data_IF_572177418427
#
_entry.id   IF_572177418427
#
_cell.length_a   1.000
_cell.length_b   1.000
_cell.length_c   1.000
_cell.angle_alpha   90.00
_cell.angle_beta   90.00
_cell.angle_gamma   90.00
#
_symmetry.space_group_name_H-M   'P 1'
#
loop_
_entity.id
_entity.type
_entity.pdbx_description
1 polymer ?
#
# COMPACT_ATOMS: atom_id res chain seq x y z
N UNK A 1 17.58 -12.01 18.84
CA UNK A 1 16.42 -11.66 18.30
C UNK A 1 15.86 -12.60 17.21
N UNK A 2 15.02 -13.00 16.67
CA UNK A 2 14.47 -13.78 15.70
C UNK A 2 14.39 -12.82 14.23
N UNK A 3 15.66 -12.03 14.19
CA UNK A 3 16.40 -10.62 12.98
C UNK A 3 15.77 -11.36 11.60
N UNK A 4 15.01 -12.00 11.78
CA UNK A 4 14.84 -13.21 10.41
C UNK A 4 13.44 -12.75 10.08
N UNK A 5 12.84 -12.57 10.54
CA UNK A 5 11.06 -11.94 10.84
C UNK A 5 10.91 -10.82 10.50
N UNK A 6 12.04 -9.97 10.46
CA UNK A 6 12.36 -8.43 10.66
C UNK A 6 12.92 -8.08 9.34
N UNK A 7 13.39 -8.86 8.79
CA UNK A 7 14.33 -8.98 7.68
C UNK A 7 13.64 -8.76 5.98
N UNK A 8 12.16 -9.66 6.04
CA UNK A 8 11.65 -8.91 4.90
C UNK A 8 11.25 -7.73 4.90
N UNK A 9 10.46 -7.13 6.09
CA UNK A 9 9.83 -5.35 6.01
C UNK A 9 11.12 -4.70 5.76
N UNK A 10 12.19 -4.99 6.28
CA UNK A 10 13.06 -4.03 6.36
C UNK A 10 13.92 -3.92 4.66
N UNK A 11 13.97 -5.21 4.13
CA UNK A 11 14.67 -5.78 2.65
C UNK A 11 13.71 -4.48 1.97
N UNK A 12 12.38 -5.28 2.14
CA UNK A 12 11.21 -4.53 0.94
C UNK A 12 10.85 -3.05 1.32
N UNK A 13 11.60 -2.41 2.69
CA UNK A 13 10.85 -1.28 2.61
C UNK A 13 12.29 0.06 1.69
N UNK A 14 13.84 -1.50 1.92
CA UNK A 14 14.56 -0.68 1.69
C UNK A 14 15.02 -0.55 -0.07
N UNK A 15 14.35 -2.01 -0.67
CA UNK A 15 13.95 -1.63 -2.22
C UNK A 15 12.82 -0.78 -2.61
N UNK A 16 11.96 -0.64 -2.36
CA UNK A 16 10.77 0.60 -2.21
C UNK A 16 11.01 1.90 -2.05
N UNK A 17 12.03 1.87 -1.31
CA UNK A 17 12.51 3.32 -1.17
C UNK A 17 13.32 3.60 -2.76
N UNK A 18 14.20 2.88 -2.90
CA UNK A 18 15.09 3.04 -4.00
C UNK A 18 14.31 2.79 -5.52
N UNK A 19 12.78 3.17 -5.64
CA UNK A 19 12.45 2.76 -6.70
C UNK A 19 12.48 4.29 -6.88
N UNK A 20 11.97 5.48 -6.18
CA UNK A 20 11.92 6.74 -6.42
C UNK A 20 13.00 7.46 -7.24
N UNK A 21 14.39 6.79 -7.02
CA UNK A 21 15.89 7.08 -7.82
C UNK A 21 16.67 6.42 -8.60
N UNK A 22 16.40 5.17 -7.89
CA UNK A 22 17.60 4.10 -8.49
C UNK A 22 17.46 3.78 -10.35
N UNK A 23 15.96 3.08 -10.31
CA UNK A 23 15.88 2.26 -10.77
C UNK A 23 15.01 3.12 -12.81
N UNK A 24 16.14 3.01 -13.79
CA UNK A 24 16.05 3.71 -14.97
C UNK A 24 14.97 3.28 -15.77
N UNK A 25 14.30 2.43 -15.53
CA UNK A 25 12.83 1.74 -16.32
C UNK A 25 11.96 2.10 -15.86
N UNK A 26 11.72 1.70 -14.20
CA UNK A 26 10.98 2.40 -13.63
C UNK A 26 10.68 3.23 -12.11
N UNK A 27 9.95 3.78 -11.92
CA UNK A 27 10.04 4.76 -11.04
C UNK A 27 8.32 5.57 -10.22
N UNK A 28 8.24 5.15 -8.88
CA UNK A 28 7.33 5.61 -8.00
C UNK A 28 8.01 6.69 -6.91
N UNK A 29 7.27 7.06 -6.38
CA UNK A 29 7.24 7.93 -5.35
C UNK A 29 6.16 7.92 -4.27
N UNK A 30 5.41 6.89 -4.36
CA UNK A 30 4.55 6.82 -3.55
C UNK A 30 4.46 5.54 -2.23
N UNK A 31 5.80 4.70 -2.47
CA UNK A 31 6.21 3.79 -0.79
C UNK A 31 6.79 4.59 -0.26
N UNK A 32 6.69 4.10 1.04
CA UNK A 32 6.99 5.44 2.36
C UNK A 32 8.21 4.99 1.98
N UNK A 33 8.99 6.35 2.34
CA UNK A 33 10.76 6.02 2.28
C UNK A 33 11.34 5.97 4.32
N UNK A 34 12.06 5.03 3.74
CA UNK A 34 12.64 4.12 5.24
C UNK A 34 14.05 5.23 5.00
N UNK A 35 14.29 6.24 5.98
CA UNK A 35 15.69 6.86 6.50
C UNK A 35 16.42 5.91 6.98
N UNK A 36 16.12 5.48 8.37
CA UNK A 36 17.15 4.71 8.97
C UNK A 36 16.18 3.57 9.49
N UNK A 37 17.19 2.38 9.43
CA UNK A 37 16.82 0.74 10.42
C UNK A 37 17.79 0.86 11.30
N UNK A 38 17.29 0.39 12.47
CA UNK A 38 18.47 -0.01 13.18
C UNK A 38 18.09 -0.94 14.57
N UNK A 39 18.72 -1.85 15.07
CA UNK A 39 18.84 -2.89 15.91
C UNK A 39 19.30 -2.57 16.74
N UNK A 40 18.45 -1.72 18.36
CA UNK A 40 18.99 -1.63 19.33
C UNK A 40 18.36 -2.55 20.76
N UNK A 41 18.84 -2.05 21.97
CA UNK A 41 18.84 -3.15 22.98
C UNK A 41 18.67 -2.03 24.16
N UNK A 42 17.13 -2.48 25.12
CA UNK A 42 17.29 -1.50 25.72
C UNK A 42 15.74 -1.63 26.87
N UNK A 43 15.85 -0.79 27.60
CA UNK A 43 14.32 -1.06 28.46
C UNK A 43 13.63 0.20 27.67
N UNK A 44 12.07 -0.12 27.56
CA UNK A 44 10.85 0.93 26.60
C UNK A 44 10.86 2.57 27.19
N UNK A 45 11.48 3.48 26.91
CA UNK A 45 11.37 4.56 27.40
C UNK A 45 10.50 5.69 27.99
N UNK A 46 11.01 6.03 28.77
CA UNK A 46 9.61 6.66 29.80
C UNK A 46 8.83 7.46 28.84
N UNK A 47 9.49 8.68 27.91
CA UNK A 47 8.99 9.36 26.75
C UNK A 47 7.70 8.32 25.83
N UNK A 48 8.37 7.60 25.81
CA UNK A 48 7.20 6.41 24.57
C UNK A 48 6.03 6.07 25.94
N UNK A 49 6.53 5.71 26.89
CA UNK A 49 5.19 5.46 28.38
C UNK A 49 3.90 6.52 28.27
N UNK A 50 4.96 7.69 28.42
CA UNK A 50 3.86 8.82 28.69
C UNK A 50 2.88 9.15 27.04
N UNK A 51 3.73 9.05 26.19
CA UNK A 51 3.03 9.30 24.89
C UNK A 51 1.84 8.18 24.63
N UNK A 52 2.25 6.67 24.78
CA UNK A 52 1.15 6.02 24.80
C UNK A 52 0.09 5.80 25.70
N UNK A 53 0.70 6.12 26.77
CA UNK A 53 -0.26 6.37 27.88
C UNK A 53 -1.97 7.60 27.53
N UNK A 54 -1.12 8.59 26.91
CA UNK A 54 -1.16 10.08 26.62
C UNK A 54 -2.59 9.45 25.39
N UNK A 55 -2.03 8.94 24.45
CA UNK A 55 -3.06 8.05 23.32
C UNK A 55 -4.13 7.24 24.16
N UNK A 56 -3.74 6.17 24.33
CA UNK A 56 -4.59 5.27 25.08
C UNK A 56 -5.95 6.23 25.71
N UNK A 57 -5.81 7.03 26.42
CA UNK A 57 -6.70 8.00 27.15
C UNK A 57 -7.38 8.59 26.77
N UNK A 58 -6.85 8.99 25.07
CA UNK A 58 -7.95 9.84 24.70
C UNK A 58 -8.82 8.98 23.31
N UNK A 59 -8.11 7.88 23.10
CA UNK A 59 -8.40 7.18 21.90
C UNK A 59 -8.95 5.66 22.25
N UNK A 60 -8.66 5.00 22.92
CA UNK A 60 -8.34 3.56 23.76
C UNK A 60 -6.65 3.09 22.46
N UNK A 61 -6.64 1.49 23.23
CA UNK A 61 -5.64 1.19 22.11
C UNK A 61 -5.96 -0.33 22.91
N UNK A 62 -5.82 -1.41 21.83
CA UNK A 62 -6.01 -3.10 22.08
C UNK A 62 -5.32 -3.36 22.40
N UNK A 63 -3.47 -2.65 22.04
CA UNK A 63 -2.18 -3.21 22.79
C UNK A 63 -1.85 -2.83 23.83
N UNK A 64 -1.23 -3.38 24.16
CA UNK A 64 -0.42 -3.25 26.13
C UNK A 64 0.70 -2.24 26.05
N UNK A 65 0.63 -1.33 26.61
CA UNK A 65 1.96 -0.71 27.15
C UNK A 65 2.93 -1.58 27.38
N UNK A 66 4.28 -1.29 26.62
CA UNK A 66 5.23 -2.78 26.48
C UNK A 66 6.82 -2.00 27.70
N UNK A 67 5.98 -1.37 28.45
CA UNK A 67 7.00 -0.98 29.92
C UNK A 67 7.62 -1.65 30.71
N UNK A 68 6.59 -2.96 30.94
CA UNK A 68 7.08 -4.11 31.35
C UNK A 68 8.52 -4.86 31.24
N UNK A 69 8.73 -4.47 29.93
CA UNK A 69 9.95 -5.39 29.03
C UNK A 69 11.06 -5.44 29.94
N UNK A 70 12.15 -6.20 29.80
CA UNK A 70 13.28 -6.12 30.44
C UNK A 70 14.53 -5.18 29.66
N UNK A 71 15.52 -4.61 30.11
CA UNK A 71 16.71 -4.05 29.61
C UNK A 71 17.62 -4.80 28.46
N UNK A 72 17.40 -5.79 28.24
CA UNK A 72 17.41 -6.63 27.43
C UNK A 72 17.02 -7.04 26.12
N UNK A 73 15.94 -6.47 26.46
CA UNK A 73 15.20 -7.04 25.17
C UNK A 73 15.70 -5.85 23.91
N UNK A 74 15.57 -6.56 23.07
CA UNK A 74 15.69 -6.09 21.50
C UNK A 74 15.19 -5.87 20.52
N UNK A 75 15.12 -4.69 19.81
CA UNK A 75 13.86 -3.87 19.29
C UNK A 75 14.64 -3.48 17.78
N UNK A 76 13.33 -3.25 16.98
CA UNK A 76 13.74 -2.70 15.42
C UNK A 76 12.77 -1.51 15.27
N UNK A 77 13.88 -0.73 15.28
CA UNK A 77 13.40 0.56 14.75
C UNK A 77 13.68 1.07 13.55
N UNK A 78 12.83 1.32 12.31
CA UNK A 78 12.17 1.62 11.49
C UNK A 78 11.82 3.41 11.93
N UNK A 79 12.68 4.06 11.09
CA UNK A 79 12.20 5.33 10.61
C UNK A 79 11.80 6.02 9.15
N UNK A 80 10.66 6.78 9.29
CA UNK A 80 9.99 6.72 7.74
C UNK A 80 10.24 8.28 7.53
N UNK A 81 9.82 8.58 7.21
CA UNK A 81 9.23 10.11 6.57
C UNK A 81 7.72 9.99 6.91
N UNK A 82 7.29 11.00 7.41
CA UNK A 82 6.38 11.19 7.76
C UNK A 82 4.80 11.53 6.58
N UNK A 83 3.99 10.33 6.28
CA UNK A 83 3.28 10.00 5.41
C UNK A 83 1.61 10.65 5.17
N UNK A 84 1.34 11.11 6.41
CA UNK A 84 -0.46 12.14 6.49
C UNK A 84 -1.05 10.54 7.79
N UNK A 85 -2.26 10.79 6.93
CA UNK A 85 -3.76 9.90 7.52
C UNK A 85 -3.63 8.85 6.82
N UNK A 86 -4.27 7.93 7.64
CA UNK A 86 -5.02 6.31 6.59
C UNK A 86 -6.28 6.71 5.97
N UNK A 87 -6.10 6.40 4.85
CA UNK A 87 -7.26 6.81 4.00
C UNK A 87 -8.42 6.48 4.39
N UNK A 88 -9.10 5.37 5.14
CA UNK A 88 -10.39 5.74 5.68
C UNK A 88 -10.76 6.97 6.58
N UNK A 89 -9.69 7.04 7.26
CA UNK A 89 -9.88 8.80 7.95
C UNK A 89 -10.67 10.03 6.85
N UNK A 90 -9.85 9.69 5.30
CA UNK A 90 -10.09 10.69 4.52
C UNK A 90 -11.35 11.69 4.20
N UNK A 91 -11.31 12.67 4.23
CA UNK A 91 -12.71 13.56 4.01
C UNK A 91 -12.47 14.27 2.66
N UNK A 92 -12.68 13.28 1.35
CA UNK A 92 -12.45 13.81 0.10
C UNK A 92 -13.77 14.79 -0.07
N UNK A 93 -13.13 16.18 -0.74
CA UNK A 93 -14.16 16.89 -1.36
C UNK A 93 -14.58 16.45 -2.87
N UNK A 94 -14.15 15.81 -3.76
CA UNK A 94 -14.64 14.81 -4.89
C UNK A 94 -13.93 13.34 -5.38
N UNK A 95 -14.72 13.00 -6.31
CA UNK A 95 -14.59 11.71 -6.52
C UNK A 95 -13.16 11.90 -7.96
N UNK A 96 -12.67 13.21 -8.62
CA UNK A 96 -11.26 13.20 -8.88
C UNK A 96 -10.41 13.10 -7.99
N UNK A 97 -10.49 13.07 -6.72
CA UNK A 97 -9.53 12.68 -5.64
C UNK A 97 -9.56 11.30 -5.02
N UNK A 98 -10.65 10.12 -5.32
CA UNK A 98 -10.76 9.14 -5.35
C UNK A 98 -9.54 8.76 -6.28
N UNK A 99 -10.27 9.37 -7.99
CA UNK A 99 -9.49 8.54 -9.05
C UNK A 99 -8.09 8.57 -8.72
N UNK A 100 -7.55 10.51 -8.32
CA UNK A 100 -5.83 10.29 -8.42
C UNK A 100 -5.50 9.34 -7.01
N UNK A 101 -6.15 9.01 -6.12
CA UNK A 101 -5.90 7.89 -5.33
C UNK A 101 -5.27 6.71 -5.93
N UNK A 102 -6.24 6.24 -6.75
CA UNK A 102 -6.28 5.18 -7.59
C UNK A 102 -5.52 4.98 -8.65
N UNK A 103 -5.20 5.93 -9.02
CA UNK A 103 -4.22 5.88 -10.33
C UNK A 103 -2.53 5.99 -9.81
N UNK A 104 -2.59 7.00 -8.37
CA UNK A 104 -1.58 7.00 -8.17
C UNK A 104 -0.79 5.89 -7.49
N UNK A 105 -1.70 4.84 -6.64
CA UNK A 105 -1.57 3.69 -6.10
C UNK A 105 -0.98 2.30 -7.39
N UNK A 106 -2.30 2.26 -8.39
CA UNK A 106 -2.14 1.81 -9.60
C UNK A 106 -0.42 1.54 -10.60
N UNK A 107 -0.11 3.06 -10.40
CA UNK A 107 0.71 3.36 -11.27
C UNK A 107 2.38 2.53 -10.21
N UNK A 108 2.04 2.87 -8.93
CA UNK A 108 3.18 2.66 -7.98
C UNK A 108 3.33 0.58 -7.75
N UNK A 109 2.46 0.61 -7.67
CA UNK A 109 2.53 -1.02 -7.65
C UNK A 109 3.19 -1.55 -9.55
N UNK A 110 2.52 -1.27 -10.37
CA UNK A 110 2.63 -1.49 -11.64
C UNK A 110 4.40 -1.27 -11.85
N UNK A 111 4.68 -0.13 -11.38
CA UNK A 111 6.58 0.53 -11.46
C UNK A 111 7.12 -0.99 -10.59
N UNK A 112 6.35 -1.06 -9.46
CA UNK A 112 7.10 -2.43 -8.63
C UNK A 112 7.28 -3.30 -9.29
N UNK A 113 5.93 -3.96 -9.60
CA UNK A 113 5.82 -5.21 -10.14
C UNK A 113 6.55 -5.42 -11.51
N UNK A 114 7.22 -4.87 -11.97
CA UNK A 114 7.62 -4.11 -13.44
C UNK A 114 9.45 -3.98 -12.82
N UNK A 115 9.62 -3.40 -11.94
CA UNK A 115 11.14 -3.64 -11.52
C UNK A 115 11.54 -4.46 -10.66
N UNK A 116 10.65 -5.19 -9.61
CA UNK A 116 11.19 -6.27 -8.87
C UNK A 116 9.89 -7.25 -8.40
N UNK A 117 8.86 -7.47 -9.06
CA UNK A 117 8.16 -8.90 -8.82
C UNK A 117 7.56 -8.83 -7.97
N UNK A 118 7.13 -6.96 -7.56
CA UNK A 118 6.27 -7.32 -6.01
C UNK A 118 4.80 -7.31 -5.98
N UNK A 119 4.32 -8.19 -4.84
CA UNK A 119 3.10 -7.96 -4.19
C UNK A 119 2.98 -7.46 -2.84
N UNK A 120 2.06 -6.54 -2.47
CA UNK A 120 1.82 -5.54 -1.02
C UNK A 120 1.59 -7.18 -0.47
N UNK A 121 0.17 -7.69 -0.97
CA UNK A 121 -0.36 -9.18 0.13
C UNK A 121 -1.15 -8.55 1.33
N UNK A 122 -0.79 -6.96 1.33
CA UNK A 122 -2.02 -6.73 2.51
C UNK A 122 -1.82 -5.07 2.44
N UNK A 123 -2.67 -5.02 1.24
CA UNK A 123 -2.76 -3.16 1.07
C UNK A 123 -4.48 -2.84 1.08
N UNK A 124 -4.72 -2.85 2.44
CA UNK A 124 -6.00 -2.54 2.97
C UNK A 124 -5.81 -0.74 2.87
N UNK A 125 -7.16 -0.22 3.30
CA UNK A 125 -7.20 1.17 3.48
C UNK A 125 -6.14 1.49 4.58
N UNK A 126 -5.83 1.12 5.86
CA UNK A 126 -4.78 1.56 6.45
C UNK A 126 -3.83 1.52 6.34
N UNK A 127 -3.28 0.96 5.23
CA UNK A 127 -2.09 0.83 4.90
C UNK A 127 -1.82 1.71 3.46
N UNK A 128 -2.62 2.34 3.04
CA UNK A 128 -3.06 3.72 2.32
C UNK A 128 -2.55 5.20 3.06
N UNK A 129 -1.79 5.98 3.27
CA UNK A 129 -1.39 7.05 3.62
C UNK A 129 -1.90 8.12 2.74
N UNK A 130 -2.75 9.26 3.41
CA UNK A 130 -2.50 10.06 2.36
C UNK A 130 -2.73 11.58 3.26
N UNK A 131 -1.83 12.50 2.49
CA UNK A 131 -1.71 14.01 2.56
C UNK A 131 -1.81 14.74 1.96
N UNK A 132 -2.43 16.24 2.41
CA UNK A 132 -2.20 17.83 0.70
C UNK A 132 -1.06 17.44 0.63
N UNK A 133 -1.00 18.11 -0.62
CA UNK A 133 0.31 18.47 -1.26
C UNK A 133 -0.07 19.52 -2.36
N UNK A 134 0.90 20.30 -2.22
CA UNK A 134 0.74 21.78 -3.56
C UNK A 134 1.19 21.38 -4.59
N UNK A 135 2.05 20.29 -5.20
CA UNK A 135 2.82 19.49 -6.13
C UNK A 135 1.50 18.85 -7.11
N UNK A 136 0.93 19.50 -7.90
CA UNK A 136 -0.23 19.12 -9.15
C UNK A 136 -0.09 18.42 -10.09
N UNK A 137 1.30 17.64 -10.07
CA UNK A 137 1.27 16.49 -10.79
C UNK A 137 2.36 15.45 -10.65
N UNK A 138 2.45 14.30 -10.05
CA UNK A 138 3.63 13.23 -9.91
C UNK A 138 3.77 12.45 -11.10
N UNK A 139 4.90 12.11 -11.59
CA UNK A 139 5.73 11.42 -12.40
C UNK A 139 5.89 9.71 -12.28
N UNK A 140 5.39 8.99 -13.29
CA UNK A 140 5.88 7.81 -12.89
C UNK A 140 6.61 6.88 -14.31
N UNK A 141 7.11 6.03 -13.97
CA UNK A 141 7.51 5.18 -15.14
C UNK A 141 7.62 3.87 -14.42
N UNK A 142 7.36 2.86 -15.85
CA UNK A 142 6.54 1.83 -15.64
C UNK A 142 7.00 0.78 -17.02
N UNK A 143 8.30 0.23 -16.70
CA UNK A 143 8.87 -0.77 -17.84
C UNK A 143 9.08 0.30 -19.16
N UNK A 144 9.82 1.70 -18.82
CA UNK A 144 10.20 2.62 -19.64
C UNK A 144 8.88 3.77 -20.50
N UNK A 145 8.04 3.28 -19.89
CA UNK A 145 6.90 4.13 -20.32
C UNK A 145 6.43 5.40 -19.22
N UNK A 146 6.34 6.37 -19.80
CA UNK A 146 6.35 7.48 -18.57
C UNK A 146 4.85 8.01 -18.74
N UNK A 147 4.17 8.27 -17.22
CA UNK A 147 2.58 8.65 -16.48
C UNK A 147 3.25 9.87 -15.82
N UNK A 148 2.05 10.36 -16.00
CA UNK A 148 1.82 11.42 -15.25
C UNK A 148 0.43 11.59 -14.59
N UNK A 149 0.44 11.47 -13.49
CA UNK A 149 -0.82 12.04 -12.43
C UNK A 149 -1.25 13.22 -12.00
N UNK A 150 -2.17 13.27 -11.89
CA UNK A 150 -2.87 14.97 -11.23
C UNK A 150 -3.50 14.67 -9.73
N UNK A 151 -2.57 15.42 -9.05
CA UNK A 151 -2.98 14.92 -7.64
C UNK A 151 -3.91 15.08 -6.87
N UNK A 152 -4.63 16.07 -7.80
CA UNK A 152 -5.72 16.87 -7.31
C UNK A 152 -5.59 17.22 -5.97
N UNK A 153 -4.92 17.77 -5.40
CA UNK A 153 -4.14 18.34 -3.79
C UNK A 153 -3.77 16.86 -2.64
N UNK A 154 -3.81 15.62 -3.51
CA UNK A 154 -3.97 14.96 -2.47
C UNK A 154 -2.08 14.00 -2.87
N UNK A 155 -1.49 13.60 -1.92
CA UNK A 155 -0.87 12.72 -2.38
C UNK A 155 -0.26 11.21 -1.71
N UNK A 156 -0.65 10.00 -2.02
CA UNK A 156 -0.58 8.50 -1.45
C UNK A 156 0.73 8.05 -1.30
N UNK A 157 0.78 7.27 0.09
CA UNK A 157 1.74 6.54 0.04
C UNK A 157 1.46 5.57 0.97
N UNK A 158 1.90 4.34 0.25
CA UNK A 158 1.98 2.83 0.54
C UNK A 158 3.00 2.76 1.75
N UNK A 159 2.43 1.90 2.68
CA UNK A 159 2.97 1.55 3.82
C UNK A 159 2.93 0.12 4.14
N UNK A 160 3.78 -0.47 4.96
CA UNK A 160 3.49 -1.79 5.83
C UNK A 160 3.40 -3.23 4.96
N UNK A 161 4.70 -3.54 5.02
CA UNK A 161 5.50 -4.73 3.62
C UNK A 161 5.62 -5.96 4.56
N UNK A 162 4.59 -5.92 5.60
CA UNK A 162 5.09 -7.17 6.58
C UNK A 162 4.46 -8.79 6.54
N UNK A 163 3.89 -8.34 5.24
CA UNK A 163 3.38 -9.98 4.31
C UNK A 163 4.03 -9.48 3.01
N UNK A 164 4.34 -8.49 2.60
CA UNK A 164 4.93 -8.39 0.95
C UNK A 164 5.83 -9.13 0.59
N UNK A 165 5.81 -9.53 -0.65
CA UNK A 165 6.61 -10.08 -1.61
C UNK A 165 7.45 -9.53 -2.77
N UNK A 166 8.89 -9.73 -3.19
CA UNK A 166 9.60 -9.15 -4.09
C UNK A 166 10.87 -10.20 -4.52
N UNK A 167 11.60 -9.74 -6.05
CA UNK A 167 12.61 -10.72 -6.14
C UNK A 167 13.66 -9.15 -6.69
N UNK A 168 14.50 -9.27 -5.89
CA UNK A 168 15.65 -8.45 -6.06
C UNK A 168 16.74 -9.15 -6.64
N UNK A 169 17.28 -9.04 -8.10
CA UNK A 169 18.60 -9.41 -8.54
C UNK A 169 18.16 -10.87 -8.19
N UNK A 170 17.16 -12.02 -8.71
CA UNK A 170 16.75 -13.35 -7.97
C UNK A 170 16.46 -13.86 -7.53
N UNK A 171 16.72 -12.75 -6.11
CA UNK A 171 16.70 -12.93 -4.49
C UNK A 171 15.23 -13.02 -4.43
N UNK A 172 14.24 -13.97 -4.08
CA UNK A 172 13.28 -13.59 -3.84
C UNK A 172 12.89 -13.45 -2.35
N UNK A 173 12.26 -12.70 -1.58
CA UNK A 173 12.04 -11.75 -0.68
C UNK A 173 10.55 -11.99 -0.09
N UNK A 174 10.06 -12.99 0.61
CA UNK A 174 8.33 -12.57 1.17
C UNK A 174 8.26 -13.49 2.65
N UNK A 175 7.36 -13.66 3.64
CA UNK A 175 6.83 -13.69 4.50
C UNK A 175 5.85 -15.15 4.09
N UNK A 176 5.94 -15.98 4.24
CA UNK A 176 4.60 -16.96 4.26
C UNK A 176 3.72 -17.27 5.10
N UNK A 177 2.52 -16.84 4.37
CA UNK A 177 1.50 -16.37 5.33
C UNK A 177 0.72 -17.88 5.64
N UNK A 178 1.50 -19.23 5.68
CA UNK A 178 0.55 -20.27 5.79
C UNK A 178 0.97 -20.41 7.41
N UNK A 179 1.87 -19.95 7.23
CA UNK A 179 2.39 -19.76 9.41
C UNK A 179 1.31 -19.10 10.48
N UNK A 180 0.04 -18.50 9.82
CA UNK A 180 -0.34 -17.49 10.31
C UNK A 180 -2.41 -18.13 9.90
N UNK A 181 -3.01 -19.30 10.18
CA UNK A 181 -3.99 -19.08 9.42
C UNK A 181 -5.07 -18.56 10.06
N UNK A 182 -4.71 -18.33 10.88
CA UNK A 182 -6.15 -17.27 11.62
C UNK A 182 -6.39 -16.06 10.60
N UNK A 183 -6.06 -15.67 10.05
CA UNK A 183 -5.90 -14.59 9.07
C UNK A 183 -6.98 -14.80 8.04
N UNK A 184 -6.93 -15.82 7.72
CA UNK A 184 -7.85 -15.99 6.92
C UNK A 184 -9.64 -16.99 7.30
N UNK A 185 -9.70 -16.89 8.42
CA UNK A 185 -10.87 -16.97 9.58
C UNK A 185 -11.67 -15.93 9.99
N UNK A 186 -10.93 -15.01 9.78
CA UNK A 186 -11.64 -13.71 10.27
C UNK A 186 -12.89 -13.35 8.87
N UNK A 187 -14.16 -12.78 9.64
CA UNK A 187 -15.00 -12.05 8.99
C UNK A 187 -15.26 -10.62 8.98
N UNK A 188 -16.22 -10.41 8.40
CA UNK A 188 -16.82 -8.67 8.75
C UNK A 188 -16.36 -8.00 7.60
N UNK A 189 -15.67 -7.65 6.82
CA UNK A 189 -15.00 -7.06 5.64
C UNK A 189 -14.43 -7.41 5.00
N UNK A 190 -14.24 -6.62 3.69
CA UNK A 190 -13.83 -7.31 2.46
C UNK A 190 -12.67 -7.80 2.55
N UNK A 191 -11.68 -7.15 3.29
CA UNK A 191 -10.25 -7.96 3.25
C UNK A 191 -9.95 -9.00 3.51
N UNK A 192 -10.54 -9.42 4.43
CA UNK A 192 -10.62 -10.80 4.63
C UNK A 192 -10.98 -11.96 3.57
N UNK A 193 -11.49 -11.09 2.77
CA UNK A 193 -12.35 -12.10 1.22
C UNK A 193 -11.02 -12.02 0.52
N UNK A 194 -9.94 -11.05 0.13
CA UNK A 194 -8.79 -10.52 0.02
C UNK A 194 -8.04 -11.58 0.29
N UNK A 195 -7.98 -11.75 1.59
CA UNK A 195 -6.78 -13.13 1.55
C UNK A 195 -6.93 -14.39 1.27
N UNK A 196 -8.07 -15.03 1.30
CA UNK A 196 -8.88 -16.41 0.94
C UNK A 196 -9.18 -15.89 -0.58
N UNK A 197 -9.16 -14.90 -1.42
CA UNK A 197 -8.82 -15.07 -2.74
C UNK A 197 -7.41 -15.17 -3.34
N UNK A 198 -5.95 -14.09 -2.62
CA UNK A 198 -5.04 -15.25 -3.04
C UNK A 198 -4.45 -16.43 -2.09
N UNK A 199 -5.14 -16.54 -0.87
CA UNK A 199 -4.42 -18.38 -0.65
C UNK A 199 -5.03 -18.98 -1.95
N UNK A 200 -6.45 -19.05 -2.10
CA UNK A 200 -6.74 -20.05 -3.20
C UNK A 200 -5.82 -19.43 -4.39
N UNK A 201 -5.71 -18.54 -4.80
CA UNK A 201 -4.97 -18.65 -6.34
C UNK A 201 -3.53 -18.36 -5.88
N UNK A 202 -3.09 -18.63 -4.76
CA UNK A 202 -1.66 -19.45 -4.58
C UNK A 202 -1.14 -21.00 -4.32
N UNK A 203 -2.48 -21.33 -3.71
CA UNK A 203 -2.96 -22.49 -3.50
C UNK A 203 -1.74 -22.80 -2.30
N UNK A 204 -2.04 -21.93 -1.50
CA UNK A 204 -1.34 -21.48 -0.29
C UNK A 204 0.55 -21.69 -0.41
N UNK A 205 0.99 -21.62 -1.86
CA UNK A 205 2.09 -21.33 -1.92
C UNK A 205 2.56 -19.62 -2.01
N UNK A 206 3.18 -19.17 -0.83
CA UNK A 206 3.30 -17.62 -1.01
C UNK A 206 4.92 -16.96 -1.85
N UNK A 207 5.18 -18.09 -2.27
CA UNK A 207 6.71 -17.96 -2.81
C UNK A 207 7.00 -17.56 -4.39
N UNK A 208 5.79 -18.25 -5.21
CA UNK A 208 5.56 -17.68 -6.67
C UNK A 208 5.23 -16.12 -6.54
N UNK A 209 5.68 -15.36 -8.05
CA UNK A 209 4.96 -14.13 -8.10
C UNK A 209 3.79 -14.25 -8.79
N UNK A 210 2.57 -13.88 -8.45
CA UNK A 210 1.25 -13.91 -8.24
C UNK A 210 0.47 -12.51 -8.56
N UNK A 211 0.91 -11.79 -9.18
CA UNK A 211 0.60 -9.61 -9.31
C UNK A 211 -0.97 -9.61 -9.48
N UNK A 212 -1.72 -10.32 -9.52
CA UNK A 212 -3.27 -10.72 -9.59
C UNK A 212 -3.38 -10.57 -8.20
N UNK A 213 -2.86 -10.73 -7.19
CA UNK A 213 -3.06 -10.45 -5.88
C UNK A 213 -3.12 -8.50 -5.93
N UNK A 214 -1.56 -7.89 -6.06
CA UNK A 214 -2.64 -6.44 -6.04
C UNK A 214 -3.62 -6.15 -6.59
N UNK A 215 -3.90 -6.40 -7.75
CA UNK A 215 -5.31 -6.47 -8.62
C UNK A 215 -6.47 -6.54 -7.33
N UNK A 216 -6.44 -7.61 -6.67
CA UNK A 216 -7.05 -8.01 -5.52
C UNK A 216 -7.32 -6.70 -4.48
N UNK A 217 -6.31 -6.41 -3.71
CA UNK A 217 -5.97 -5.28 -3.21
C UNK A 217 -6.78 -3.96 -4.02
N UNK A 218 -6.58 -3.59 -5.15
CA UNK A 218 -6.91 -2.00 -5.93
C UNK A 218 -8.40 -2.53 -5.95
N UNK A 219 -8.91 -3.78 -6.16
CA UNK A 219 -10.58 -3.72 -6.08
C UNK A 219 -11.18 -3.91 -4.93
N UNK A 220 -10.32 -3.99 -3.96
CA UNK A 220 -10.69 -3.87 -2.38
C UNK A 220 -10.98 -2.30 -1.99
N UNK A 221 -9.98 -1.30 -2.33
CA UNK A 221 -9.64 0.02 -2.21
C UNK A 221 -10.80 0.47 -2.92
N UNK A 222 -10.94 0.27 -4.63
CA UNK A 222 -11.97 0.76 -5.27
C UNK A 222 -13.46 0.57 -4.28
N UNK A 223 -14.16 -0.91 -3.54
CA UNK A 223 -15.05 -1.29 -2.92
C UNK A 223 -15.27 0.18 -2.12
N UNK A 224 -14.09 0.35 -1.29
CA UNK A 224 -13.86 0.88 -0.13
C UNK A 224 -14.52 2.62 -0.07
N UNK A 225 -13.74 3.22 -1.80
CA UNK A 225 -13.61 4.51 -2.35
C UNK A 225 -15.57 4.54 -2.93
N UNK A 226 -16.05 3.48 -3.21
CA UNK A 226 -16.99 3.68 -3.79
C UNK A 226 -18.30 3.45 -2.79
N UNK A 227 -18.21 2.34 -1.88
CA UNK A 227 -19.23 2.18 -1.01
C UNK A 227 -19.26 2.80 0.49
N UNK A 228 -17.70 2.96 0.87
CA UNK A 228 -17.47 3.73 2.57
C UNK A 228 -16.99 4.81 2.62
N UNK A 229 -17.09 5.60 1.61
CA UNK A 229 -16.60 7.05 1.52
C UNK A 229 -17.55 7.83 1.24
N UNK A 230 -17.52 8.82 1.59
CA UNK A 230 -18.76 9.99 0.90
C UNK A 230 -17.87 11.24 0.47
N UNK A 231 -18.98 11.92 -0.26
CA UNK A 231 -18.14 12.93 -1.50
C UNK A 231 -18.99 13.87 -1.29
N UNK A 232 -18.60 15.21 -1.38
CA UNK A 232 -19.70 16.38 -1.53
C UNK A 232 -20.82 16.28 -2.56
N UNK A 233 -21.89 16.52 -2.60
CA UNK A 233 -22.86 16.38 -4.00
C UNK A 233 -22.71 17.18 -4.88
N UNK A 234 -21.74 18.06 -4.71
CA UNK A 234 -21.78 19.80 -5.32
C UNK A 234 -21.00 19.32 -6.63
N UNK A 235 -20.23 18.59 -6.92
CA UNK A 235 -18.97 18.81 -8.09
C UNK A 235 -19.58 18.22 -9.26
N UNK A 236 -19.99 18.89 -10.57
CA UNK A 236 -20.33 18.68 -11.57
C UNK A 236 -19.91 17.39 -12.44
N UNK A 237 -19.02 17.09 -12.29
CA UNK A 237 -18.03 15.69 -13.05
C UNK A 237 -17.79 14.70 -11.82
N UNK A 238 -18.79 14.89 -10.85
CA UNK A 238 -18.88 13.82 -9.78
C UNK A 238 -19.46 12.54 -10.60
N UNK A 239 -20.32 12.69 -11.15
CA UNK A 239 -20.87 11.23 -11.91
C UNK A 239 -20.37 10.91 -12.38
N UNK A 240 -19.69 11.18 -13.36
CA UNK A 240 -18.48 10.47 -14.63
C UNK A 240 -17.84 10.20 -14.24
N UNK A 241 -16.63 10.55 -13.07
CA UNK A 241 -15.90 10.26 -12.62
C UNK A 241 -15.84 9.17 -11.85
N UNK A 242 -16.70 9.39 -10.83
CA UNK A 242 -17.74 8.20 -9.94
C UNK A 242 -18.12 6.79 -11.11
N UNK A 243 -18.82 7.09 -12.18
CA UNK A 243 -19.21 6.02 -13.13
C UNK A 243 -17.69 5.22 -13.89
N UNK A 244 -16.57 6.05 -13.97
CA UNK A 244 -15.60 5.71 -14.31
C UNK A 244 -14.92 4.81 -13.69
N UNK A 245 -14.91 4.79 -12.29
CA UNK A 245 -14.27 4.28 -11.52
C UNK A 245 -15.24 2.81 -10.96
N UNK A 246 -16.15 3.39 -11.00
CA UNK A 246 -17.42 1.95 -10.88
C UNK A 246 -16.78 1.29 -11.86
N UNK A 247 -16.84 1.20 -13.75
CA UNK A 247 -16.50 0.69 -14.48
C UNK A 247 -14.82 -0.12 -14.25
N UNK A 248 -14.13 0.52 -13.39
CA UNK A 248 -12.69 0.24 -13.47
C UNK A 248 -12.79 -1.18 -12.83
N UNK A 249 -13.54 -0.54 -11.35
CA UNK A 249 -13.91 -1.68 -10.05
C UNK A 249 -14.13 -3.14 -10.83
N UNK A 250 -15.43 -2.88 -11.67
CA UNK A 250 -16.52 -4.30 -12.20
C UNK A 250 -15.89 -4.49 -13.07
N UNK A 251 -14.54 -4.50 -14.07
CA UNK A 251 -13.97 -4.74 -14.98
C UNK A 251 -12.89 -5.41 -14.69
N UNK A 252 -11.71 -5.09 -13.27
CA UNK A 252 -10.51 -5.15 -12.67
C UNK A 252 -10.15 -6.91 -12.44
N UNK A 253 -11.38 -6.85 -12.68
CA UNK A 253 -11.61 -8.63 -11.95
C UNK A 253 -12.06 -9.77 -12.66
N UNK A 254 -12.50 -9.05 -14.12
CA UNK A 254 -13.01 -9.89 -14.90
C UNK A 254 -12.18 -11.08 -16.37
N UNK A 255 -11.32 -10.99 -16.17
CA UNK A 255 -10.24 -11.93 -16.37
C UNK A 255 -9.46 -10.85 -17.69
N UNK A 256 -9.54 -10.25 -17.56
CA UNK A 256 -8.81 -8.78 -18.79
C UNK A 256 -7.65 -8.63 -18.35
N UNK A 257 -7.75 -8.41 -17.22
CA UNK A 257 -6.26 -8.24 -16.33
C UNK A 257 -5.37 -9.31 -15.31
N UNK A 258 -3.86 -9.27 -15.96
CA UNK A 258 -3.42 -10.24 -14.45
C UNK A 258 -2.61 -9.67 -13.76
N UNK A 259 -2.37 -8.38 -14.10
CA UNK A 259 -1.32 -8.00 -13.22
C UNK A 259 -1.98 -5.90 -13.32
N UNK A 260 -0.75 -5.16 -12.38
CA UNK A 260 -1.33 -3.63 -12.30
C UNK A 260 -0.31 -3.17 -13.21
N UNK A 261 0.71 -3.58 -13.80
CA UNK A 261 1.52 -3.75 -14.86
C UNK A 261 0.30 -3.67 -16.42
N UNK A 262 0.21 -4.68 -16.51
CA UNK A 262 -0.73 -4.54 -17.56
C UNK A 262 -2.19 -4.11 -17.61
N UNK A 263 -3.31 -3.47 -16.23
CA UNK A 263 -3.86 -2.72 -16.38
C UNK A 263 -3.80 -1.51 -16.64
N UNK A 264 -2.49 -0.96 -16.10
CA UNK A 264 -1.96 0.71 -16.33
C UNK A 264 -1.78 0.32 -17.82
N UNK A 265 -1.10 -0.32 -18.59
CA UNK A 265 -0.85 -0.11 -20.07
C UNK A 265 -2.27 -0.30 -21.14
N UNK A 266 -3.71 -1.06 -20.68
CA UNK A 266 -4.60 -1.75 -21.36
C UNK A 266 -5.72 -1.54 -21.11
N UNK A 267 -5.76 -0.42 -20.06
CA UNK A 267 -7.16 0.00 -19.45
C UNK A 267 -7.47 1.65 -20.25
N UNK A 268 -8.33 1.53 -20.58
CA UNK A 268 -8.41 3.25 -20.71
C UNK A 268 -8.70 4.45 -19.89
N UNK A 269 -8.98 3.81 -18.83
CA UNK A 269 -8.70 4.42 -17.39
C UNK A 269 -7.50 5.31 -17.37
N UNK A 270 -6.25 4.90 -17.77
CA UNK A 270 -4.78 4.91 -17.81
C UNK A 270 -4.72 6.00 -18.85
N UNK A 271 -5.21 6.37 -19.69
CA UNK A 271 -4.74 6.26 -21.02
C UNK A 271 -3.97 8.09 -20.65
N UNK A 272 -5.50 9.12 -19.87
CA UNK A 272 -5.35 10.55 -19.88
C UNK A 272 -3.65 10.52 -18.80
N UNK A 273 -3.31 9.44 -18.00
CA UNK A 273 -2.34 9.26 -17.41
C UNK A 273 -1.08 9.14 -18.16
N UNK A 274 -0.85 8.87 -19.18
CA UNK A 274 0.13 8.29 -20.76
C UNK A 274 0.63 9.54 -20.74
N UNK A 275 1.80 9.91 -20.69
CA UNK A 275 3.00 10.56 -21.36
C UNK A 275 3.27 10.10 -22.74
N UNK A 276 3.14 10.96 -24.22
CA UNK A 276 3.31 10.47 -25.17
C UNK A 276 5.21 10.90 -25.32
#
# INVERSE_FOLDING_TARGET
MESRRVYPEVFISKQLTELGFRYRQNRTVNFIQLRRAAIVCGKWPAELTAAWKKYEAEHGSDNECLDFLPRSQEWMILEFDYAGKPLGTIKFSSYREARSVIEQITLSLAAAESALQFEHRDLHWLNVLVKPTKQTKLRYRVNGVSYSVQTEGVRVCIIDFTVSRLCHEGNIVYVDMSDSPEIFECEGDYQFEIYRMMRNMNGNNWRPFRPITNLYWLHYLMEKLLTETSYPRRDPDSQAVQSELAALHDSVLSGSYDSAMRLVRSSFYFDTCRIE
#
